data_IF_241956498560
#
_entry.id   IF_241956498560
#
_cell.length_a   1.000
_cell.length_b   1.000
_cell.length_c   1.000
_cell.angle_alpha   90.00
_cell.angle_beta   90.00
_cell.angle_gamma   90.00
#
_symmetry.space_group_name_H-M   'P 1'
#
loop_
_entity.id
_entity.type
_entity.pdbx_description
1 polymer ?
#
# COMPACT_ATOMS: atom_id res chain seq x y z
N UNK A 1 -9.71 5.77 -6.93
CA UNK A 1 -11.02 6.33 -7.53
C UNK A 1 -10.89 7.06 -8.59
N UNK A 2 -10.58 6.22 -10.08
CA UNK A 2 -10.15 7.15 -11.03
C UNK A 2 -11.37 7.85 -11.67
N UNK A 3 -11.34 9.28 -10.80
CA UNK A 3 -12.70 10.71 -12.00
C UNK A 3 -12.43 11.02 -12.88
N UNK A 4 -12.80 10.50 -14.35
CA UNK A 4 -12.53 10.64 -15.31
C UNK A 4 -13.57 11.60 -15.74
N UNK A 5 -13.11 13.27 -15.40
CA UNK A 5 -13.52 14.19 -15.82
C UNK A 5 -14.27 13.97 -17.51
N UNK A 6 -15.44 14.01 -18.02
CA UNK A 6 -15.81 13.99 -18.71
C UNK A 6 -16.12 15.51 -19.44
N UNK A 7 -15.62 15.91 -20.47
CA UNK A 7 -15.42 16.86 -21.12
C UNK A 7 -17.01 17.31 -21.99
N UNK A 8 -17.95 17.50 -21.67
CA UNK A 8 -19.15 17.74 -22.16
C UNK A 8 -18.91 18.22 -23.75
N UNK A 9 -19.10 17.07 -24.62
CA UNK A 9 -19.61 17.46 -25.96
C UNK A 9 -20.96 18.24 -26.47
N UNK A 10 -20.39 20.01 -26.85
CA UNK A 10 -21.18 20.71 -27.11
C UNK A 10 -21.54 20.18 -28.97
N UNK A 11 -22.90 19.57 -28.57
CA UNK A 11 -23.15 19.15 -30.25
C UNK A 11 -24.00 20.45 -31.37
N UNK A 12 -23.22 20.64 -32.42
CA UNK A 12 -23.42 21.42 -33.36
C UNK A 12 -24.60 21.29 -34.01
N UNK A 13 -25.10 22.78 -34.31
CA UNK A 13 -26.18 22.74 -34.70
C UNK A 13 -26.27 22.99 -35.92
N UNK A 14 -27.48 23.12 -37.45
CA UNK A 14 -27.42 23.17 -38.41
C UNK A 14 -27.57 24.94 -38.82
N UNK A 15 -26.47 24.87 -40.00
CA UNK A 15 -25.41 26.20 -40.44
C UNK A 15 -26.80 27.38 -41.20
N UNK A 16 -26.05 28.42 -40.50
CA UNK A 16 -26.66 29.36 -41.60
C UNK A 16 -25.63 30.01 -41.96
N UNK A 17 -24.89 29.93 -43.40
CA UNK A 17 -23.58 30.63 -43.73
C UNK A 17 -23.63 31.79 -43.36
N UNK A 18 -22.64 31.89 -42.42
CA UNK A 18 -21.97 33.31 -42.26
C UNK A 18 -20.03 33.00 -42.13
N UNK A 19 -19.83 34.07 -42.42
CA UNK A 19 -18.40 34.61 -42.24
C UNK A 19 -17.35 33.86 -41.39
N UNK A 20 -16.40 33.31 -41.69
CA UNK A 20 -15.27 32.30 -41.29
C UNK A 20 -14.85 33.37 -40.08
N UNK A 21 -15.11 32.47 -39.00
CA UNK A 21 -14.53 33.00 -37.31
C UNK A 21 -16.26 33.55 -36.76
N UNK A 22 -17.04 33.69 -37.07
CA UNK A 22 -18.04 34.17 -36.41
C UNK A 22 -18.96 33.28 -35.55
N UNK A 23 -18.83 33.05 -33.93
CA UNK A 23 -19.57 32.37 -33.15
C UNK A 23 -20.37 33.08 -32.50
N UNK A 24 -21.37 32.30 -31.62
CA UNK A 24 -22.53 32.40 -31.19
C UNK A 24 -21.64 32.35 -29.19
N UNK A 25 -22.05 33.73 -28.64
CA UNK A 25 -21.57 33.09 -27.42
C UNK A 25 -22.51 32.86 -26.50
N UNK A 26 -22.55 32.13 -26.35
CA UNK A 26 -23.46 31.03 -25.19
C UNK A 26 -23.52 31.40 -23.81
N UNK A 27 -24.08 31.64 -22.89
CA UNK A 27 -23.81 31.30 -21.00
C UNK A 27 -24.72 29.97 -20.89
N UNK A 28 -23.93 29.10 -20.82
CA UNK A 28 -24.42 27.51 -20.14
C UNK A 28 -24.27 27.26 -18.77
N UNK A 29 -25.56 26.97 -18.08
CA UNK A 29 -25.42 26.24 -16.65
C UNK A 29 -25.90 24.86 -16.60
N UNK A 30 -25.08 24.38 -15.75
CA UNK A 30 -25.31 22.74 -15.32
C UNK A 30 -25.97 22.55 -14.36
N UNK A 31 -26.68 21.48 -14.19
CA UNK A 31 -27.16 21.29 -13.28
C UNK A 31 -27.74 19.36 -12.98
N UNK A 32 -26.90 18.45 -11.79
CA UNK A 32 -27.11 17.18 -11.94
C UNK A 32 -28.64 16.94 -10.57
N UNK A 33 -29.03 15.92 -10.37
CA UNK A 33 -29.77 15.63 -9.58
C UNK A 33 -28.85 15.23 -8.20
N UNK A 34 -29.35 16.00 -6.91
CA UNK A 34 -28.44 15.80 -5.61
C UNK A 34 -27.33 17.17 -5.38
N UNK A 35 -27.65 17.71 -6.54
CA UNK A 35 -26.64 19.07 -6.11
C UNK A 35 -27.40 20.53 -5.89
N UNK A 36 -27.06 20.64 -4.87
CA UNK A 36 -27.97 22.40 -4.72
C UNK A 36 -27.74 22.84 -6.39
N UNK A 37 -29.08 23.65 -6.72
CA UNK A 37 -29.02 24.82 -7.76
C UNK A 37 -27.76 25.98 -7.44
N UNK A 38 -26.93 26.15 -8.42
CA UNK A 38 -26.39 27.37 -8.36
C UNK A 38 -24.67 26.73 -7.82
N UNK A 39 -24.46 25.61 -7.72
CA UNK A 39 -23.36 24.99 -7.47
C UNK A 39 -22.26 24.94 -8.39
N UNK A 40 -21.66 24.66 -9.74
CA UNK A 40 -21.61 24.88 -10.89
C UNK A 40 -21.48 26.39 -11.58
N UNK A 41 -20.88 27.12 -11.34
CA UNK A 41 -20.82 28.30 -11.78
C UNK A 41 -21.39 28.30 -13.65
N UNK A 42 -21.84 29.47 -13.91
CA UNK A 42 -22.18 29.48 -15.26
C UNK A 42 -20.68 30.02 -16.50
N UNK A 43 -20.79 28.87 -17.52
CA UNK A 43 -19.93 28.92 -18.15
C UNK A 43 -20.39 29.30 -19.44
N UNK A 44 -19.28 30.51 -20.20
CA UNK A 44 -19.47 30.95 -21.06
C UNK A 44 -18.66 30.52 -22.76
N UNK A 45 -19.29 29.94 -23.75
CA UNK A 45 -18.74 28.95 -24.62
C UNK A 45 -19.36 29.85 -25.51
N UNK A 46 -18.45 29.84 -26.61
CA UNK A 46 -18.33 30.37 -28.37
C UNK A 46 -18.65 28.82 -28.84
N UNK A 47 -19.36 28.79 -29.29
CA UNK A 47 -20.17 28.05 -30.50
C UNK A 47 -19.97 28.71 -32.01
N UNK A 48 -19.11 27.90 -32.88
CA UNK A 48 -19.04 28.24 -34.12
C UNK A 48 -19.32 27.36 -35.10
N UNK A 49 -19.44 28.26 -36.05
CA UNK A 49 -20.06 27.52 -37.42
C UNK A 49 -19.51 26.36 -38.23
N UNK A 50 -18.76 25.58 -37.48
CA UNK A 50 -17.37 24.35 -37.80
C UNK A 50 -18.18 22.82 -37.64
N UNK A 51 -19.53 22.35 -38.45
CA UNK A 51 -20.15 21.50 -37.93
C UNK A 51 -19.09 20.10 -38.28
N UNK A 52 -17.88 19.85 -39.30
CA UNK A 52 -16.87 18.60 -39.51
C UNK A 52 -16.10 18.41 -38.41
N UNK A 53 -15.59 19.60 -37.56
CA UNK A 53 -14.87 19.64 -36.80
C UNK A 53 -15.44 19.59 -35.45
N UNK A 54 -16.76 19.51 -35.03
CA UNK A 54 -17.39 19.14 -33.76
C UNK A 54 -17.79 17.84 -33.87
N UNK A 55 -17.61 17.21 -35.25
CA UNK A 55 -17.93 15.34 -35.81
C UNK A 55 -16.56 14.93 -35.57
N UNK A 56 -15.17 15.55 -35.61
CA UNK A 56 -14.10 14.84 -35.80
C UNK A 56 -13.49 14.95 -34.28
N UNK A 57 -14.14 16.32 -33.51
CA UNK A 57 -13.71 16.38 -32.00
C UNK A 57 -14.60 14.96 -31.30
N UNK A 58 -15.55 14.78 -31.78
CA UNK A 58 -16.62 13.04 -31.43
C UNK A 58 -15.56 12.19 -32.20
N UNK A 59 -14.93 11.81 -33.19
CA UNK A 59 -13.90 10.81 -33.56
C UNK A 59 -13.02 10.91 -33.12
N UNK A 60 -12.03 11.52 -32.57
CA UNK A 60 -11.15 11.73 -31.97
C UNK A 60 -11.06 10.93 -30.39
N UNK A 61 -12.31 10.94 -29.68
CA UNK A 61 -12.72 10.29 -28.85
C UNK A 61 -13.08 9.48 -29.48
N UNK A 62 -12.24 7.70 -29.17
CA UNK A 62 -12.27 6.66 -30.59
C UNK A 62 -13.28 5.93 -29.43
N UNK A 63 -13.77 6.05 -28.61
CA UNK A 63 -14.57 5.29 -27.68
C UNK A 63 -16.18 5.53 -27.35
N UNK A 64 -16.62 6.43 -28.57
CA UNK A 64 -18.42 6.59 -28.61
C UNK A 64 -19.01 6.65 -29.97
N UNK A 65 -19.78 6.12 -30.66
CA UNK A 65 -20.06 6.41 -31.66
C UNK A 65 -21.81 6.68 -31.99
N UNK A 66 -22.27 7.76 -32.59
CA UNK A 66 -23.78 7.82 -32.44
C UNK A 66 -24.21 6.90 -33.51
N UNK A 67 -25.99 6.42 -32.68
CA UNK A 67 -26.35 5.12 -33.47
C UNK A 67 -27.41 5.62 -33.96
N UNK A 68 -27.91 7.41 -32.87
CA UNK A 68 -29.36 7.36 -33.96
C UNK A 68 -29.46 9.52 -33.85
N UNK A 69 -30.02 10.03 -34.59
CA UNK A 69 -30.15 11.39 -34.41
C UNK A 69 -31.25 11.42 -35.41
N UNK A 70 -32.15 12.14 -34.60
CA UNK A 70 -33.88 12.81 -34.86
C UNK A 70 -33.68 14.49 -34.88
N UNK A 71 -34.07 14.97 -35.44
CA UNK A 71 -34.80 16.12 -35.42
C UNK A 71 -35.91 16.68 -35.71
N UNK A 72 -36.22 17.42 -34.86
CA UNK A 72 -37.89 17.85 -34.93
C UNK A 72 -38.36 19.45 -34.84
N UNK A 73 -38.17 20.01 -35.60
CA UNK A 73 -38.57 21.57 -35.52
C UNK A 73 -36.99 21.81 -34.93
N UNK A 74 -37.29 22.76 -33.14
CA UNK A 74 -36.69 23.03 -32.56
C UNK A 74 -35.99 21.72 -31.38
N UNK A 75 -36.17 20.52 -31.75
CA UNK A 75 -35.72 19.35 -30.84
C UNK A 75 -34.67 19.23 -31.43
N UNK A 76 -33.83 18.78 -31.05
CA UNK A 76 -32.60 17.26 -31.25
C UNK A 76 -32.30 16.55 -30.39
N UNK A 77 -32.60 15.05 -30.81
CA UNK A 77 -32.06 14.03 -29.96
C UNK A 77 -31.11 13.16 -30.71
N UNK A 78 -30.13 12.66 -29.98
CA UNK A 78 -28.64 12.31 -30.40
C UNK A 78 -28.50 11.03 -29.28
N UNK A 79 -28.71 9.49 -29.63
CA UNK A 79 -28.06 8.71 -28.99
C UNK A 79 -26.51 8.12 -29.50
N UNK A 80 -26.14 7.43 -28.63
CA UNK A 80 -24.83 7.13 -28.55
C UNK A 80 -24.53 5.50 -28.02
N UNK A 81 -23.53 4.83 -28.40
CA UNK A 81 -22.89 3.39 -27.60
C UNK A 81 -21.44 4.10 -27.64
N UNK A 82 -20.84 3.57 -26.65
CA UNK A 82 -19.23 3.84 -26.49
C UNK A 82 -18.62 2.13 -25.99
N UNK A 83 -17.65 1.98 -26.44
CA UNK A 83 -16.68 1.09 -26.67
C UNK A 83 -17.02 0.33 -24.88
N UNK A 84 -16.97 1.05 -23.90
CA UNK A 84 -17.51 0.07 -22.61
C UNK A 84 -18.41 -0.45 -22.33
N UNK A 85 -19.48 -0.20 -23.38
CA UNK A 85 -20.83 -1.02 -23.47
C UNK A 85 -21.88 0.32 -22.34
N UNK A 86 -21.51 1.82 -22.37
CA UNK A 86 -21.99 2.79 -21.75
C UNK A 86 -22.80 3.13 -23.02
N UNK A 87 -24.03 3.61 -22.76
CA UNK A 87 -24.56 4.37 -23.57
C UNK A 87 -25.62 6.14 -23.30
N UNK A 88 -25.32 6.88 -23.53
CA UNK A 88 -25.66 7.81 -23.91
C UNK A 88 -26.79 8.52 -24.96
N UNK A 89 -27.61 9.44 -24.48
CA UNK A 89 -29.12 9.89 -25.08
C UNK A 89 -29.11 11.44 -24.75
N UNK A 90 -28.83 12.48 -25.32
CA UNK A 90 -28.94 13.69 -25.59
C UNK A 90 -29.96 14.14 -26.35
N UNK A 91 -31.09 14.78 -25.38
CA UNK A 91 -32.21 15.43 -25.82
C UNK A 91 -31.96 16.84 -25.91
N UNK A 92 -32.29 18.01 -26.57
CA UNK A 92 -31.59 19.48 -27.03
C UNK A 92 -33.31 19.79 -27.58
N UNK A 93 -33.77 20.94 -26.60
CA UNK A 93 -34.56 21.82 -27.67
C UNK A 93 -34.70 23.44 -27.19
N UNK A 94 -34.08 23.81 -28.38
CA UNK A 94 -34.39 25.60 -28.65
C UNK A 94 -35.77 26.19 -28.32
N UNK A 95 -35.83 27.01 -28.08
CA UNK A 95 -36.86 28.22 -27.85
C UNK A 95 -37.00 28.47 -29.31
N UNK A 96 -38.28 29.32 -29.87
CA UNK A 96 -38.65 29.88 -31.17
C UNK A 96 -37.62 30.58 -31.71
N UNK A 97 -36.80 31.26 -31.23
CA UNK A 97 -36.03 32.54 -31.44
C UNK A 97 -34.52 32.07 -31.56
N UNK A 98 -34.55 30.53 -31.39
CA UNK A 98 -33.22 30.00 -31.02
C UNK A 98 -31.70 30.80 -29.98
N UNK A 99 -32.64 31.64 -28.69
CA UNK A 99 -31.74 32.36 -27.94
C UNK A 99 -31.49 31.43 -27.01
N UNK A 100 -32.13 30.63 -26.49
CA UNK A 100 -32.39 29.67 -25.25
C UNK A 100 -32.18 28.08 -25.75
N UNK A 101 -31.66 27.61 -25.10
CA UNK A 101 -31.80 25.72 -25.17
C UNK A 101 -32.16 25.38 -23.57
N UNK A 102 -32.64 24.13 -23.57
CA UNK A 102 -32.82 22.78 -22.79
C UNK A 102 -32.15 21.86 -23.08
N UNK A 103 -30.99 21.38 -22.34
CA UNK A 103 -30.78 20.06 -22.76
C UNK A 103 -30.61 19.52 -21.86
N UNK A 104 -31.29 17.47 -21.89
CA UNK A 104 -30.77 16.64 -21.04
C UNK A 104 -29.78 15.46 -21.33
N UNK A 105 -28.63 15.18 -20.64
CA UNK A 105 -28.31 14.43 -20.69
C UNK A 105 -28.14 13.47 -20.12
N UNK A 106 -28.64 11.81 -20.73
CA UNK A 106 -28.74 10.58 -20.01
C UNK A 106 -27.39 9.68 -19.96
N UNK A 107 -26.44 9.10 -19.19
CA UNK A 107 -25.82 8.48 -19.22
C UNK A 107 -26.15 6.98 -18.91
N UNK A 108 -25.82 5.49 -19.39
CA UNK A 108 -26.38 4.74 -18.55
C UNK A 108 -24.72 3.66 -18.67
N UNK A 109 -24.41 3.55 -17.60
CA UNK A 109 -23.19 2.68 -17.73
C UNK A 109 -23.80 1.32 -16.40
N UNK A 110 -22.98 0.27 -17.00
CA UNK A 110 -22.95 -0.53 -15.91
C UNK A 110 -21.77 -0.78 -14.64
N UNK A 111 -20.64 -0.06 -14.91
CA UNK A 111 -20.20 0.09 -13.91
C UNK A 111 -20.36 1.13 -13.29
N UNK A 112 -20.74 2.78 -13.90
CA UNK A 112 -20.55 3.60 -12.89
C UNK A 112 -21.75 4.04 -12.52
N UNK A 113 -22.85 3.39 -12.88
CA UNK A 113 -24.23 3.67 -12.66
C UNK A 113 -24.82 4.37 -13.35
N UNK A 114 -26.16 4.74 -13.72
CA UNK A 114 -26.57 5.61 -14.35
C UNK A 114 -26.89 7.54 -14.02
N UNK A 115 -26.12 8.07 -15.02
CA UNK A 115 -26.62 9.32 -14.31
C UNK A 115 -27.20 10.42 -15.54
N UNK A 116 -27.93 11.33 -14.52
CA UNK A 116 -28.31 12.55 -15.65
C UNK A 116 -27.99 13.81 -15.08
N UNK A 117 -27.88 14.21 -16.70
CA UNK A 117 -27.17 15.60 -16.33
C UNK A 117 -28.34 16.82 -17.10
N UNK A 118 -28.51 17.95 -16.57
CA UNK A 118 -29.60 19.14 -17.50
C UNK A 118 -28.85 20.11 -17.16
N UNK A 119 -28.77 20.95 -18.76
CA UNK A 119 -28.20 22.02 -19.03
C UNK A 119 -29.35 22.95 -19.62
N UNK A 120 -28.91 24.33 -19.28
CA UNK A 120 -29.80 25.76 -19.84
C UNK A 120 -28.80 26.45 -20.69
N UNK A 121 -29.07 26.90 -21.74
CA UNK A 121 -28.05 27.87 -22.26
C UNK A 121 -28.73 29.03 -22.65
N UNK A 122 -28.26 30.07 -22.88
CA UNK A 122 -28.83 31.44 -22.85
C UNK A 122 -27.72 32.08 -23.89
N UNK A 123 -27.99 32.47 -25.37
CA UNK A 123 -27.09 33.56 -26.16
C UNK A 123 -26.85 34.88 -25.59
N UNK A 124 -26.03 35.14 -25.47
CA UNK A 124 -25.28 36.41 -25.12
C UNK A 124 -24.37 37.21 -25.75
N UNK A 125 -24.33 37.26 -26.57
CA UNK A 125 -23.79 37.46 -28.19
C UNK A 125 -23.06 37.10 -28.78
N UNK A 126 -22.04 37.69 -29.67
CA UNK A 126 -21.18 36.80 -30.91
C UNK A 126 -20.14 37.05 -30.41
N UNK A 127 -19.06 36.11 -30.94
CA UNK A 127 -17.77 35.92 -30.11
C UNK A 127 -16.62 35.24 -31.50
N UNK A 128 -15.24 35.48 -31.41
CA UNK A 128 -14.50 34.82 -32.12
C UNK A 128 -14.46 33.39 -31.85
N UNK A 129 -14.67 32.90 -32.50
CA UNK A 129 -15.28 31.18 -32.23
C UNK A 129 -13.57 30.78 -32.71
N UNK A 130 -12.88 31.24 -33.79
CA UNK A 130 -11.39 30.45 -33.59
C UNK A 130 -10.61 30.90 -32.48
N UNK A 131 -10.48 32.40 -32.30
CA UNK A 131 -9.44 32.55 -31.38
C UNK A 131 -9.95 32.01 -29.84
N UNK A 132 -11.55 31.92 -29.34
CA UNK A 132 -11.78 31.32 -28.17
C UNK A 132 -11.15 29.74 -28.25
N UNK A 133 -11.40 29.02 -29.39
CA UNK A 133 -11.01 27.34 -29.38
C UNK A 133 -9.62 27.43 -29.56
N UNK A 134 -8.71 28.22 -29.93
CA UNK A 134 -6.85 28.26 -29.64
C UNK A 134 -6.79 28.57 -28.31
N UNK A 135 -7.34 29.50 -27.61
CA UNK A 135 -7.35 29.97 -26.13
C UNK A 135 -7.59 28.17 -25.45
N UNK A 136 -8.69 28.04 -25.77
CA UNK A 136 -9.26 26.52 -24.92
C UNK A 136 -8.31 25.34 -24.92
N UNK A 137 -8.37 25.16 -26.68
CA UNK A 137 -6.94 24.15 -26.84
C UNK A 137 -5.33 24.51 -26.17
N UNK A 138 -4.93 25.55 -26.21
CA UNK A 138 -4.05 25.72 -25.56
C UNK A 138 -3.76 25.69 -23.92
N UNK A 139 -5.34 26.12 -23.24
CA UNK A 139 -5.49 25.39 -22.15
C UNK A 139 -5.57 24.13 -21.51
N UNK A 140 -5.91 23.06 -22.78
CA UNK A 140 -6.74 22.08 -22.43
C UNK A 140 -4.94 21.30 -22.36
N UNK A 141 -3.91 21.76 -23.52
CA UNK A 141 -2.65 21.19 -23.88
C UNK A 141 -2.13 21.29 -21.98
N UNK A 142 -2.40 22.38 -21.81
CA UNK A 142 -1.65 23.01 -20.41
C UNK A 142 -2.17 22.18 -18.99
N UNK A 143 -3.47 21.55 -19.05
CA UNK A 143 -4.09 20.64 -18.05
C UNK A 143 -3.67 19.21 -18.47
N UNK A 144 -3.44 18.96 -19.88
CA UNK A 144 -3.17 17.63 -20.24
C UNK A 144 -1.47 17.44 -19.49
N UNK A 145 -0.83 18.62 -20.21
CA UNK A 145 0.87 18.64 -19.36
C UNK A 145 1.17 18.39 -18.05
N UNK A 146 0.07 19.24 -17.07
CA UNK A 146 0.12 19.25 -15.44
C UNK A 146 -0.08 18.09 -14.99
N UNK A 147 -1.66 17.64 -15.92
CA UNK A 147 -1.86 15.76 -15.61
C UNK A 147 -1.06 14.62 -15.63
N UNK A 148 -0.05 15.04 -16.65
CA UNK A 148 1.13 13.99 -17.09
C UNK A 148 1.81 14.35 -16.26
N UNK A 149 2.66 15.55 -15.58
CA UNK A 149 3.48 16.13 -14.84
C UNK A 149 3.38 15.23 -13.28
N UNK A 150 2.22 15.46 -12.94
CA UNK A 150 1.16 14.80 -11.66
C UNK A 150 1.47 13.23 -11.76
N UNK A 151 0.93 12.39 -12.79
CA UNK A 151 0.90 11.06 -12.86
C UNK A 151 2.64 10.91 -12.66
N UNK A 152 3.92 11.08 -13.40
CA UNK A 152 5.35 10.76 -13.36
C UNK A 152 5.40 10.82 -12.06
N UNK A 153 5.32 12.52 -11.24
CA UNK A 153 5.43 12.34 -10.13
C UNK A 153 4.78 11.18 -9.31
N UNK A 154 3.63 11.02 -9.26
CA UNK A 154 2.64 9.86 -8.52
C UNK A 154 3.68 8.88 -8.57
N UNK A 155 3.93 7.89 -9.83
CA UNK A 155 4.56 7.09 -10.11
C UNK A 155 5.90 7.24 -9.67
N UNK A 156 6.89 8.53 -9.57
CA UNK A 156 8.36 8.08 -8.74
C UNK A 156 8.25 7.94 -7.26
N UNK A 157 6.96 8.80 -6.66
CA UNK A 157 6.68 8.37 -5.37
C UNK A 157 6.28 7.29 -5.07
N UNK A 158 5.48 6.36 -5.82
CA UNK A 158 5.44 4.68 -5.71
C UNK A 158 6.50 4.02 -5.76
N UNK A 159 7.40 4.38 -6.77
CA UNK A 159 8.56 3.64 -6.91
C UNK A 159 9.31 3.55 -5.53
N UNK A 160 9.66 5.06 -4.65
CA UNK A 160 10.44 5.18 -3.81
C UNK A 160 10.53 4.56 -2.47
N UNK A 161 9.02 4.09 -2.26
CA UNK A 161 8.16 3.55 -1.52
C UNK A 161 8.46 2.49 -1.77
N UNK A 162 8.77 2.16 -2.84
CA UNK A 162 8.63 0.36 -3.02
C UNK A 162 10.27 0.05 -2.71
N UNK A 163 10.90 0.80 -3.40
CA UNK A 163 12.41 0.81 -3.14
C UNK A 163 12.69 0.57 -1.72
N UNK A 164 12.37 1.71 -1.23
CA UNK A 164 12.11 1.59 0.22
C UNK A 164 11.97 0.36 0.99
N UNK A 165 10.61 -0.23 1.20
CA UNK A 165 10.21 -1.50 1.42
C UNK A 165 11.27 -2.48 1.01
N UNK A 166 11.04 -2.89 0.14
CA UNK A 166 12.24 -3.96 -0.60
C UNK A 166 13.43 -3.68 0.39
N UNK A 167 13.86 -2.61 0.89
CA UNK A 167 15.50 -2.39 1.24
C UNK A 167 15.30 -2.79 2.65
N UNK A 168 13.76 -2.64 3.12
CA UNK A 168 13.74 -2.88 4.83
C UNK A 168 13.33 -4.08 4.72
N UNK A 169 12.98 -4.92 3.99
CA UNK A 169 12.80 -6.33 4.03
C UNK A 169 14.20 -7.11 4.08
N UNK A 170 15.47 -6.57 3.28
CA UNK A 170 16.31 -7.29 2.64
C UNK A 170 17.18 -6.89 4.09
N UNK A 171 17.09 -5.95 4.60
CA UNK A 171 17.88 -5.27 6.11
C UNK A 171 17.24 -5.86 7.24
N UNK A 172 16.26 -6.44 7.29
CA UNK A 172 15.36 -7.18 8.47
C UNK A 172 16.21 -8.64 8.15
N UNK A 173 16.43 -9.32 7.16
CA UNK A 173 17.19 -10.50 6.79
C UNK A 173 17.97 -10.85 7.24
N UNK A 174 19.11 -9.74 6.90
CA UNK A 174 20.42 -9.61 7.04
C UNK A 174 20.97 -9.44 8.39
N UNK A 175 20.36 -8.53 9.29
CA UNK A 175 20.18 -8.56 10.57
C UNK A 175 19.69 -9.13 11.56
N UNK A 176 18.89 -10.54 10.70
CA UNK A 176 18.16 -11.40 11.65
C UNK A 176 17.33 -10.50 12.65
N UNK A 177 16.61 -9.16 12.34
CA UNK A 177 15.57 -8.49 13.04
C UNK A 177 14.19 -8.59 12.25
N UNK A 178 13.00 -9.89 12.58
CA UNK A 178 11.87 -10.02 12.07
C UNK A 178 10.93 -8.82 12.03
N UNK A 179 10.78 -8.39 13.13
CA UNK A 179 10.56 -6.43 12.78
C UNK A 179 10.32 -5.88 11.68
N UNK A 180 11.43 -5.71 11.43
CA UNK A 180 11.68 -4.88 10.06
C UNK A 180 11.00 -5.28 8.67
N UNK A 181 10.33 -6.79 8.52
CA UNK A 181 9.32 -7.12 7.72
C UNK A 181 7.71 -6.62 7.36
N UNK A 182 7.94 -6.01 8.81
CA UNK A 182 6.10 -5.29 9.19
C UNK A 182 5.25 -6.22 8.49
N UNK A 183 3.90 -5.86 7.77
CA UNK A 183 3.01 -7.25 7.73
C UNK A 183 3.41 -8.13 7.04
N UNK A 184 4.61 -8.45 5.93
CA UNK A 184 4.85 -9.31 5.70
C UNK A 184 5.49 -10.54 6.56
N UNK A 185 5.86 -10.13 7.28
CA UNK A 185 6.48 -10.68 8.35
C UNK A 185 5.70 -11.74 9.02
N UNK A 186 4.65 -10.85 10.08
CA UNK A 186 3.68 -11.03 10.56
C UNK A 186 2.48 -11.69 9.78
N UNK A 187 2.36 -11.70 8.67
CA UNK A 187 1.07 -12.39 7.92
C UNK A 187 1.93 -13.63 6.78
N UNK A 188 3.78 -14.19 7.32
CA UNK A 188 3.97 -14.98 6.37
C UNK A 188 3.28 -16.80 6.35
N UNK A 189 3.41 -16.35 7.68
CA UNK A 189 2.52 -18.19 8.18
C UNK A 189 0.67 -18.34 8.42
N UNK A 190 0.54 -16.85 8.44
CA UNK A 190 -0.72 -16.52 8.53
C UNK A 190 -1.56 -16.09 7.55
N UNK A 191 -1.25 -16.65 6.30
CA UNK A 191 -1.97 -16.55 5.17
C UNK A 191 -3.30 -16.51 4.94
N UNK A 192 -3.71 -17.41 5.68
CA UNK A 192 -5.35 -17.80 5.75
C UNK A 192 -6.20 -16.95 6.43
N UNK A 193 -5.64 -16.22 7.20
CA UNK A 193 -6.05 -14.93 8.10
C UNK A 193 -6.67 -13.56 7.27
N UNK A 194 -7.97 -13.57 7.52
CA UNK A 194 -8.98 -13.03 6.27
C UNK A 194 -8.21 -11.27 6.52
N UNK A 195 -7.49 -10.66 7.69
CA UNK A 195 -6.78 -8.97 7.55
C UNK A 195 -5.87 -9.58 7.21
N UNK A 196 -4.55 -10.67 7.40
CA UNK A 196 -3.67 -10.72 6.54
C UNK A 196 -3.48 -10.91 5.26
N UNK A 197 -4.53 -11.07 4.65
CA UNK A 197 -4.79 -11.83 3.20
C UNK A 197 -4.84 -9.94 2.45
N UNK A 198 -6.23 -9.20 3.17
CA UNK A 198 -6.55 -7.39 2.72
C UNK A 198 -5.28 -7.00 2.77
N UNK A 199 -4.35 -6.64 3.97
CA UNK A 199 -3.21 -6.33 3.91
C UNK A 199 -2.15 -6.67 2.86
N UNK A 200 -1.79 -7.77 3.00
CA UNK A 200 -1.06 -8.10 1.88
C UNK A 200 -1.80 -7.68 0.27
N UNK A 201 -2.84 -8.21 0.11
CA UNK A 201 -3.41 -7.96 -1.10
C UNK A 201 -4.00 -6.60 -1.36
N UNK A 202 -3.56 -5.66 -0.74
CA UNK A 202 -3.51 -3.76 -0.88
C UNK A 202 -1.77 -3.62 -1.36
N UNK A 203 -0.86 -3.92 -0.13
CA UNK A 203 0.46 -3.56 -0.66
C UNK A 203 0.53 -4.59 -1.90
N UNK A 204 0.49 -5.46 -2.34
CA UNK A 204 0.67 -6.01 -3.55
C UNK A 204 -0.10 -5.18 -4.87
N UNK A 205 -0.79 -4.58 -4.32
CA UNK A 205 -1.83 -3.93 -5.69
C UNK A 205 -1.29 -2.62 -5.35
N UNK A 206 -0.36 -2.08 -4.56
CA UNK A 206 0.50 -0.72 -4.71
C UNK A 206 1.57 -1.26 -5.55
N UNK A 207 2.63 -2.35 -5.46
CA UNK A 207 3.26 -2.87 -6.33
C UNK A 207 4.12 -4.40 -5.67
N UNK A 208 3.52 -5.20 -6.99
CA UNK A 208 3.80 -6.58 -7.04
C UNK A 208 5.21 -7.06 -6.77
N UNK A 209 6.50 -5.89 -6.76
CA UNK A 209 7.39 -6.23 -6.48
C UNK A 209 8.08 -6.37 -5.08
N UNK A 210 7.24 -5.58 -4.04
CA UNK A 210 7.18 -5.21 -2.64
C UNK A 210 6.99 -6.63 -1.93
N UNK A 211 6.25 -7.62 -2.55
CA UNK A 211 5.46 -8.93 -2.18
C UNK A 211 6.40 -10.25 -3.07
N UNK A 212 6.37 -10.18 -3.73
CA UNK A 212 7.56 -10.80 -4.18
C UNK A 212 8.78 -10.66 -3.62
N UNK A 213 9.60 -9.61 -3.38
CA UNK A 213 11.06 -9.46 -2.61
C UNK A 213 11.01 -9.90 -1.12
N UNK A 214 9.93 -9.02 -0.77
CA UNK A 214 9.88 -9.35 0.96
C UNK A 214 9.39 -10.72 1.43
N UNK A 215 8.33 -11.52 0.66
CA UNK A 215 8.81 -12.94 0.84
C UNK A 215 9.21 -13.95 0.92
N UNK A 216 10.19 -13.29 -0.71
CA UNK A 216 11.82 -14.14 -0.56
C UNK A 216 12.79 -13.62 0.57
N UNK A 217 12.51 -13.01 1.40
CA UNK A 217 13.53 -12.47 2.01
C UNK A 217 13.40 -13.27 3.67
N UNK A 218 11.45 -13.36 3.91
CA UNK A 218 11.02 -14.06 4.92
C UNK A 218 11.68 -15.46 4.69
N UNK A 219 11.30 -15.84 3.58
CA UNK A 219 11.95 -17.10 3.31
C UNK A 219 13.84 -17.51 4.15
N UNK A 220 14.37 -16.63 3.04
CA UNK A 220 15.71 -16.48 3.22
C UNK A 220 15.98 -16.78 4.99
N UNK A 221 15.18 -15.74 5.97
CA UNK A 221 15.58 -15.14 7.17
C UNK A 221 14.91 -16.63 7.57
N UNK A 222 13.63 -17.57 7.61
CA UNK A 222 13.51 -18.35 7.96
C UNK A 222 14.08 -19.52 7.93
N UNK A 223 15.05 -20.38 6.54
CA UNK A 223 15.75 -20.98 6.68
C UNK A 223 17.07 -20.47 7.36
N UNK A 224 17.47 -19.59 7.71
CA UNK A 224 18.74 -18.72 8.81
C UNK A 224 18.10 -19.00 9.80
N UNK A 225 17.29 -18.57 10.43
CA UNK A 225 16.52 -18.81 11.90
C UNK A 225 16.88 -20.11 12.44
N UNK A 226 16.79 -21.19 11.21
CA UNK A 226 16.71 -22.85 11.69
C UNK A 226 18.18 -23.16 11.90
N UNK A 227 19.35 -22.51 11.49
CA UNK A 227 20.58 -22.60 11.62
C UNK A 227 21.38 -22.39 13.26
N UNK A 228 21.81 -22.97 13.81
CA UNK A 228 22.95 -22.51 15.15
C UNK A 228 22.99 -21.35 15.11
N UNK A 229 23.74 -20.30 13.88
CA UNK A 229 23.85 -18.98 14.01
C UNK A 229 23.13 -18.14 13.90
N UNK A 230 22.07 -18.35 12.42
CA UNK A 230 20.78 -17.37 12.30
C UNK A 230 19.97 -17.29 14.37
N UNK A 231 19.80 -18.69 14.60
CA UNK A 231 18.87 -18.48 16.10
C UNK A 231 19.64 -17.77 17.01
N UNK A 232 21.07 -18.06 17.19
CA UNK A 232 21.83 -16.92 17.66
C UNK A 232 21.97 -15.74 17.87
N UNK A 233 21.69 -15.28 16.21
CA UNK A 233 21.58 -13.93 15.78
C UNK A 233 20.09 -13.44 16.41
N UNK A 234 19.52 -14.21 16.22
CA UNK A 234 17.77 -13.97 16.25
C UNK A 234 17.68 -14.23 17.84
N UNK A 235 18.47 -14.23 18.68
CA UNK A 235 18.11 -14.29 20.17
C UNK A 235 17.29 -15.34 20.39
N UNK A 236 16.62 -16.16 19.59
CA UNK A 236 15.86 -17.25 19.88
C UNK A 236 14.17 -16.74 20.07
N UNK A 237 14.09 -15.57 19.37
CA UNK A 237 13.01 -15.15 19.55
C UNK A 237 11.58 -15.64 18.97
N UNK A 238 10.35 -16.35 20.02
CA UNK A 238 9.40 -16.98 19.63
C UNK A 238 7.94 -16.49 18.54
N UNK A 239 8.62 -15.21 18.44
CA UNK A 239 7.62 -14.23 17.39
C UNK A 239 8.46 -14.32 15.81
N UNK A 240 10.00 -14.54 15.81
CA UNK A 240 10.40 -15.31 15.12
C UNK A 240 9.63 -16.70 14.44
N UNK A 241 9.97 -17.53 15.44
CA UNK A 241 10.07 -18.77 15.41
C UNK A 241 8.25 -19.05 14.73
N UNK A 242 7.60 -18.29 15.32
CA UNK A 242 5.94 -18.14 15.08
C UNK A 242 6.06 -17.95 13.15
N UNK A 243 6.11 -16.53 13.12
CA UNK A 243 6.60 -16.76 11.85
C UNK A 243 7.29 -17.32 10.57
N UNK A 244 7.85 -18.25 11.10
CA UNK A 244 9.22 -19.43 10.38
C UNK A 244 7.99 -20.27 10.51
N UNK A 245 7.14 -20.50 11.28
CA UNK A 245 6.21 -22.05 11.54
C UNK A 245 6.61 -22.59 12.02
N UNK A 246 8.08 -22.92 13.26
CA UNK A 246 8.34 -23.78 13.85
C UNK A 246 8.16 -23.13 15.54
N UNK A 247 9.03 -23.61 16.32
CA UNK A 247 9.09 -23.52 17.56
C UNK A 247 10.39 -23.44 18.29
N UNK A 248 11.22 -22.76 19.40
CA UNK A 248 12.21 -22.55 19.53
C UNK A 248 12.74 -24.17 20.05
N UNK A 249 11.32 -24.74 20.72
CA UNK A 249 11.97 -26.03 21.04
C UNK A 249 12.08 -26.95 19.90
N UNK A 250 11.89 -26.89 18.75
CA UNK A 250 11.42 -27.79 17.99
C UNK A 250 13.06 -27.40 17.33
N UNK A 251 13.53 -26.06 17.00
CA UNK A 251 15.10 -25.98 16.53
C UNK A 251 16.24 -25.73 17.32
N UNK A 252 15.63 -25.92 18.51
CA UNK A 252 16.78 -26.66 20.50
C UNK A 252 16.61 -28.08 19.95
N UNK A 253 16.05 -28.61 19.40
CA UNK A 253 15.90 -30.09 19.01
C UNK A 253 16.65 -30.61 18.35
N UNK A 254 16.49 -29.84 16.74
CA UNK A 254 17.50 -30.20 15.73
C UNK A 254 18.84 -29.94 15.70
N UNK A 255 18.94 -28.83 17.04
CA UNK A 255 20.62 -28.30 15.93
C UNK A 255 21.15 -28.30 17.59
N UNK A 256 20.67 -28.86 18.66
CA UNK A 256 21.94 -28.89 20.65
C UNK A 256 22.68 -30.40 19.72
N UNK A 257 21.85 -31.61 19.36
CA UNK A 257 23.03 -32.55 18.66
C UNK A 257 24.27 -32.07 18.05
N UNK A 258 23.62 -31.58 16.57
CA UNK A 258 24.57 -31.00 15.93
C UNK A 258 25.62 -30.03 16.88
N UNK A 259 25.45 -29.29 17.25
CA UNK A 259 26.14 -28.49 18.57
C UNK A 259 26.96 -29.17 19.25
N UNK A 260 27.03 -30.35 19.73
CA UNK A 260 27.55 -30.96 20.52
C UNK A 260 28.89 -31.87 19.84
N UNK A 261 28.52 -32.41 18.34
CA UNK A 261 29.09 -32.66 17.24
C UNK A 261 29.66 -31.80 16.88
N UNK A 262 29.79 -30.54 16.70
CA UNK A 262 30.91 -29.61 16.02
C UNK A 262 31.59 -28.61 17.14
N UNK A 263 31.51 -28.97 18.81
CA UNK A 263 31.93 -28.28 19.42
C UNK A 263 31.16 -26.26 19.83
N UNK A 264 30.04 -26.27 19.06
CA UNK A 264 29.28 -24.89 18.76
C UNK A 264 28.60 -24.26 20.55
N UNK A 265 30.37 -23.90 20.85
CA UNK A 265 30.05 -23.21 21.87
C UNK A 265 29.31 -22.28 22.80
N UNK A 266 29.01 -21.42 21.95
CA UNK A 266 28.15 -20.42 22.14
C UNK A 266 27.14 -20.61 21.46
N UNK A 267 26.36 -21.43 21.22
CA UNK A 267 25.10 -22.17 21.19
C UNK A 267 24.40 -23.27 22.34
N UNK A 268 25.39 -24.09 22.46
CA UNK A 268 25.64 -24.98 23.53
C UNK A 268 25.43 -24.14 24.86
N UNK A 269 25.90 -22.93 25.58
CA UNK A 269 25.70 -22.87 26.52
C UNK A 269 24.70 -22.05 26.86
N UNK A 270 23.89 -21.28 25.99
CA UNK A 270 22.62 -20.61 25.82
C UNK A 270 21.43 -21.00 25.21
N UNK A 271 21.76 -22.85 25.10
CA UNK A 271 20.33 -23.16 24.42
C UNK A 271 20.02 -24.86 24.65
N UNK A 272 21.14 -25.40 25.04
CA UNK A 272 21.78 -26.58 25.19
C UNK A 272 21.91 -27.62 26.31
N UNK A 273 20.85 -26.76 27.40
CA UNK A 273 22.22 -27.56 28.88
C UNK A 273 21.99 -28.68 28.99
N UNK A 274 21.04 -30.06 28.29
CA UNK A 274 21.71 -31.68 28.53
C UNK A 274 22.90 -31.50 27.91
N UNK A 275 22.98 -31.04 26.38
CA UNK A 275 24.68 -31.68 25.63
C UNK A 275 25.46 -30.67 26.11
N UNK A 276 25.14 -29.72 26.68
CA UNK A 276 26.16 -28.72 27.44
C UNK A 276 27.06 -29.20 28.24
N UNK A 277 26.09 -29.93 29.37
CA UNK A 277 26.53 -30.05 30.78
C UNK A 277 27.68 -30.91 30.78
N UNK A 278 28.68 -32.21 29.79
CA UNK A 278 29.44 -32.77 30.34
C UNK A 278 30.92 -31.80 29.72
N UNK A 279 30.79 -30.71 29.05
CA UNK A 279 31.35 -29.58 28.96
C UNK A 279 31.44 -28.61 29.83
N UNK A 280 30.29 -28.53 30.70
CA UNK A 280 30.66 -27.54 31.61
C UNK A 280 31.38 -28.08 32.64
N UNK A 281 31.14 -29.58 32.99
CA UNK A 281 31.19 -29.78 34.04
C UNK A 281 32.99 -29.97 34.49
N UNK A 282 33.98 -30.61 32.82
CA UNK A 282 35.08 -29.89 33.05
C UNK A 282 35.92 -28.71 32.86
N UNK A 283 34.55 -27.74 32.45
CA UNK A 283 35.78 -26.34 32.11
C UNK A 283 35.08 -25.35 32.93
N UNK A 284 33.93 -25.84 33.37
CA UNK A 284 33.49 -24.32 34.27
C UNK A 284 33.33 -24.53 35.63
N UNK A 285 33.36 -25.64 36.09
CA UNK A 285 33.51 -25.39 37.75
C UNK A 285 34.47 -25.57 38.84
N UNK A 286 34.09 -24.54 39.56
CA UNK A 286 34.87 -23.94 40.66
C UNK A 286 35.77 -22.30 40.33
N UNK A 287 34.95 -22.18 39.22
CA UNK A 287 35.18 -20.36 38.95
C UNK A 287 34.56 -19.57 38.86
N UNK A 288 34.22 -18.66 39.04
CA UNK A 288 33.46 -17.28 38.91
C UNK A 288 33.68 -16.85 37.40
N UNK A 289 32.94 -17.26 36.40
CA UNK A 289 32.78 -17.08 35.14
C UNK A 289 32.34 -15.49 34.75
N UNK A 290 33.10 -14.52 34.42
CA UNK A 290 32.55 -13.42 33.36
C UNK A 290 32.78 -13.47 32.04
N UNK A 291 32.38 -12.58 31.45
CA UNK A 291 32.40 -12.66 29.71
C UNK A 291 33.72 -11.86 29.53
N UNK A 292 34.10 -11.13 30.81
CA UNK A 292 35.26 -9.84 31.25
C UNK A 292 36.87 -10.95 31.19
N UNK A 293 36.52 -12.13 31.34
CA UNK A 293 37.87 -13.30 32.09
C UNK A 293 38.37 -13.71 30.43
N UNK A 294 38.00 -13.47 29.46
CA UNK A 294 39.14 -14.13 28.60
C UNK A 294 39.29 -15.63 28.14
N UNK A 295 39.44 -16.01 26.89
CA UNK A 295 39.28 -17.38 27.26
C UNK A 295 38.71 -18.34 26.26
N UNK A 296 38.63 -19.77 25.77
CA UNK A 296 38.15 -20.04 24.54
C UNK A 296 36.45 -20.44 25.56
N UNK A 297 36.10 -20.56 26.66
CA UNK A 297 35.15 -21.58 27.69
C UNK A 297 34.44 -20.22 28.06
N UNK A 298 34.95 -18.90 28.46
CA UNK A 298 34.23 -17.82 29.52
C UNK A 298 32.98 -17.43 29.04
N UNK A 299 32.61 -17.76 27.50
CA UNK A 299 31.22 -17.06 27.43
C UNK A 299 30.08 -18.27 27.71
N UNK A 300 31.18 -19.75 27.10
CA UNK A 300 29.97 -20.91 27.14
C UNK A 300 29.66 -20.86 28.81
N UNK A 301 30.44 -20.81 29.71
CA UNK A 301 30.59 -21.10 30.97
C UNK A 301 29.28 -19.95 31.72
N UNK A 302 29.72 -18.73 31.34
CA UNK A 302 28.73 -17.59 32.41
C UNK A 302 27.54 -17.87 31.57
N UNK A 303 27.12 -18.33 29.85
CA UNK A 303 25.88 -18.63 29.04
C UNK A 303 25.24 -19.94 30.13
N UNK A 304 26.30 -20.82 30.04
CA UNK A 304 25.75 -22.39 30.81
C UNK A 304 24.96 -22.06 32.04
N UNK A 305 26.22 -21.36 33.14
CA UNK A 305 25.65 -21.30 34.42
C UNK A 305 24.27 -19.86 34.51
N UNK A 306 24.04 -19.00 33.94
CA UNK A 306 22.85 -18.28 34.11
C UNK A 306 21.81 -18.95 33.34
N UNK A 307 21.81 -20.22 32.13
CA UNK A 307 20.57 -20.67 31.86
C UNK A 307 20.32 -21.80 33.36
N UNK A 308 21.52 -22.63 33.91
CA UNK A 308 21.04 -23.87 34.61
C UNK A 308 20.64 -23.25 36.01
N UNK A 309 21.18 -21.54 36.33
CA UNK A 309 20.45 -20.97 37.66
C UNK A 309 19.12 -20.95 36.98
N UNK A 310 18.36 -20.76 36.35
CA UNK A 310 16.48 -20.04 35.58
C UNK A 310 16.45 -21.97 35.92
N UNK A 311 16.94 -22.64 35.53
CA UNK A 311 15.90 -24.02 35.28
C UNK A 311 15.94 -24.53 36.59
N UNK A 312 16.96 -24.37 37.87
CA UNK A 312 16.74 -24.56 39.04
C UNK A 312 15.06 -24.01 39.63
N UNK A 313 14.54 -24.64 40.37
CA UNK A 313 12.95 -24.31 41.38
C UNK A 313 13.85 -23.30 41.93
N UNK A 314 13.05 -22.21 42.35
CA UNK A 314 13.35 -21.14 43.75
C UNK A 314 13.22 -22.05 44.52
N UNK A 315 14.36 -22.05 45.49
CA UNK A 315 14.94 -22.35 47.01
C UNK A 315 13.91 -22.75 47.71
N UNK A 316 13.40 -23.25 47.70
CA UNK A 316 12.05 -23.85 48.79
C UNK A 316 12.06 -22.51 50.01
N UNK A 317 11.24 -22.21 50.85
CA UNK A 317 11.42 -21.24 51.99
C UNK A 317 12.11 -21.96 52.82
N UNK A 318 12.55 -23.47 53.21
CA UNK A 318 13.16 -23.83 54.11
C UNK A 318 14.85 -24.12 53.53
N UNK A 319 15.00 -23.73 52.27
CA UNK A 319 16.34 -23.44 51.98
C UNK A 319 17.05 -21.96 52.07
N UNK A 320 16.25 -21.32 51.61
CA UNK A 320 16.82 -19.97 51.78
C UNK A 320 16.66 -19.45 53.27
N UNK A 321 16.13 -20.44 54.42
CA UNK A 321 16.08 -20.17 55.81
C UNK A 321 17.64 -20.67 56.45
N UNK A 322 17.75 -22.15 55.88
CA UNK A 322 19.20 -23.04 55.51
C UNK A 322 20.60 -21.68 55.79
N UNK A 323 20.57 -20.98 54.26
CA UNK A 323 21.18 -20.20 53.68
C UNK A 323 21.19 -19.10 54.34
N UNK A 324 20.25 -18.45 55.14
CA UNK A 324 19.93 -17.42 55.95
C UNK A 324 20.58 -17.62 57.65
N UNK A 325 20.31 -18.43 57.69
CA UNK A 325 20.88 -19.74 59.19
C UNK A 325 22.62 -19.29 59.08
N UNK A 326 22.66 -20.60 58.26
CA UNK A 326 24.25 -20.49 57.97
C UNK A 326 25.17 -18.93 57.81
N UNK A 327 24.77 -18.30 56.85
CA UNK A 327 25.65 -16.80 56.70
C UNK A 327 25.21 -16.12 58.21
N UNK A 328 24.33 -16.98 59.06
CA UNK A 328 24.03 -15.53 60.19
C UNK A 328 25.01 -15.96 61.62
N UNK A 329 25.37 -17.54 61.18
CA UNK A 329 26.35 -18.44 61.93
C UNK A 329 27.78 -18.16 61.69
N UNK A 330 28.29 -17.92 60.60
CA UNK A 330 29.28 -17.61 60.51
C UNK A 330 30.04 -15.68 60.87
N UNK A 331 29.01 -15.32 60.64
CA UNK A 331 28.73 -13.87 61.41
C UNK A 331 28.96 -13.98 62.76
N UNK A 332 28.59 -14.92 63.55
CA UNK A 332 28.40 -14.59 64.80
C UNK A 332 29.48 -15.17 65.54
N UNK A 333 29.87 -16.48 64.78
CA UNK A 333 31.59 -17.08 64.69
C UNK A 333 32.20 -15.84 64.80
N UNK A 334 32.89 -15.24 63.76
CA UNK A 334 33.64 -14.03 63.54
C UNK A 334 33.49 -12.75 64.78
N UNK A 335 32.03 -12.90 65.42
CA UNK A 335 32.00 -11.77 66.17
C UNK A 335 32.92 -12.19 67.80
N UNK A 336 32.42 -13.43 67.98
CA UNK A 336 32.73 -13.90 68.90
C UNK A 336 34.51 -15.07 69.44
N UNK A 337 35.03 -14.77 68.76
CA UNK A 337 36.26 -15.66 68.18
C UNK A 337 37.45 -14.53 67.97
N UNK A 338 37.28 -13.78 69.08
CA UNK A 338 38.94 -13.16 69.83
C UNK A 338 39.13 -13.47 71.07
#
# INVERSE_FOLDING_TARGET
MKMRFFAAAVLALPLAAGAQGSGELWEITMSMPGMPAGMMPAQRVCQGDDPERAAQQSRDKKDCKVTDRKQSGNRTTVSMSCSDGSTMVIDQQFNAARTEFKSTMSLKSKKDGDMTMTQTGRKIGACDAVATRKERDAHMDKINKDMAAMQAAGAAEQKKFADRQIKECADAAAKMDWRGFGTYGQCYNNKADANCKTQIDSLNKMSPEIGKSCNARVAEYCKRYQTQEGFLKAKADENAAQMCGVTTASVKAAQCPKAAQTESLAFLGRYCLAEAKPIAQQNCVGRDYTSKMGGKYNDFCTAYLAQASLEKPPASAADQVKQGVSKGMDKLKGLFGR
#
